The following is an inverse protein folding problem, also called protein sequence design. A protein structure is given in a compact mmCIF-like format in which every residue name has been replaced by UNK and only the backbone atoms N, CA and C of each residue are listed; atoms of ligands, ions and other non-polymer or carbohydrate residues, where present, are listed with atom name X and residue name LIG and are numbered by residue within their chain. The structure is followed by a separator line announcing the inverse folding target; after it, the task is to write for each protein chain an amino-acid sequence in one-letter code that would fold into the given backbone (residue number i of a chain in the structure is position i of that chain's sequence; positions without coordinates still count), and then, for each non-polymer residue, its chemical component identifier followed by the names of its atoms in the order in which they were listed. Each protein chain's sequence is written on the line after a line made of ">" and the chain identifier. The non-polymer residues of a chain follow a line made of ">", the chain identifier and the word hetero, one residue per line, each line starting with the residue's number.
data_IF_365322291246
#
_entry.id   IF_365322291246
#
_cell.length_a   1.000
_cell.length_b   1.000
_cell.length_c   1.000
_cell.angle_alpha   90.00
_cell.angle_beta   90.00
_cell.angle_gamma   90.00
#
_symmetry.space_group_name_H-M   'P 1'
#
loop_
_entity.id
_entity.type
_entity.pdbx_description
1 polymer ?
#
# COMPACT_ATOMS: atom_id res chain seq x y z
N UNK A 1 26.92 -73.05 35.57
CA UNK A 1 25.86 -72.64 34.68
C UNK A 1 24.94 -71.84 34.33
N UNK A 2 25.51 -70.57 34.07
CA UNK A 2 24.27 -69.57 33.53
C UNK A 2 24.59 -68.67 32.38
N UNK A 3 23.77 -68.84 31.54
CA UNK A 3 23.93 -68.27 30.38
C UNK A 3 23.66 -66.93 30.21
N UNK A 4 24.51 -65.32 29.64
CA UNK A 4 23.97 -64.34 29.90
C UNK A 4 23.70 -63.97 28.43
N UNK A 5 22.91 -63.85 27.85
CA UNK A 5 22.12 -63.39 26.69
C UNK A 5 22.02 -62.07 26.74
N UNK A 6 22.90 -61.22 26.12
CA UNK A 6 22.88 -59.77 26.16
C UNK A 6 22.26 -59.56 25.01
N UNK A 7 21.06 -58.97 25.16
CA UNK A 7 20.31 -58.07 24.17
C UNK A 7 21.03 -56.92 23.08
N UNK A 8 21.80 -56.62 22.52
CA UNK A 8 21.98 -55.64 21.83
C UNK A 8 21.23 -54.78 21.45
N UNK A 9 20.22 -53.77 21.90
CA UNK A 9 19.25 -52.97 21.17
C UNK A 9 19.71 -51.64 20.30
N UNK A 10 19.56 -52.31 18.78
CA UNK A 10 20.47 -51.32 17.58
C UNK A 10 19.33 -50.30 17.87
N UNK A 11 19.37 -48.77 18.15
CA UNK A 11 18.30 -47.66 18.25
C UNK A 11 18.89 -47.09 17.00
N UNK A 12 17.50 -47.07 15.94
CA UNK A 12 18.04 -46.71 14.84
C UNK A 12 17.41 -44.95 14.49
N UNK A 13 18.57 -44.39 14.94
CA UNK A 13 18.37 -43.18 14.88
C UNK A 13 17.99 -42.65 13.41
N UNK A 14 16.42 -42.60 12.87
CA UNK A 14 15.94 -41.55 11.72
C UNK A 14 16.31 -39.83 12.23
N UNK A 15 17.35 -39.64 11.68
CA UNK A 15 17.71 -38.04 11.21
C UNK A 15 16.47 -37.32 10.14
N UNK A 16 15.66 -37.25 10.49
CA UNK A 16 14.47 -36.30 9.00
C UNK A 16 15.40 -35.13 8.97
N UNK A 17 16.57 -35.21 7.83
CA UNK A 17 16.52 -33.93 7.51
C UNK A 17 15.53 -33.34 6.82
N UNK A 18 14.90 -32.72 7.73
CA UNK A 18 13.91 -31.28 6.86
C UNK A 18 15.12 -30.51 6.00
N UNK A 19 14.48 -30.84 4.52
CA UNK A 19 15.33 -30.27 3.32
C UNK A 19 14.86 -28.67 3.72
N UNK A 20 14.69 -27.92 4.21
CA UNK A 20 13.65 -26.33 4.24
C UNK A 20 14.28 -26.19 2.53
N UNK A 21 13.13 -26.13 1.53
CA UNK A 21 13.26 -25.65 0.62
C UNK A 21 13.44 -24.52 0.14
N UNK A 22 14.30 -23.72 0.04
CA UNK A 22 14.68 -22.38 0.24
C UNK A 22 14.15 -22.44 -1.45
N UNK A 23 12.63 -21.64 -1.48
CA UNK A 23 12.10 -21.13 -2.89
C UNK A 23 13.31 -20.13 -3.21
N UNK A 24 13.81 -20.56 -4.19
CA UNK A 24 14.97 -20.14 -5.47
C UNK A 24 14.40 -18.52 -5.74
N UNK A 25 14.36 -17.67 -5.06
CA UNK A 25 14.01 -16.14 -5.01
C UNK A 25 14.82 -15.82 -6.18
N UNK A 26 14.12 -15.28 -7.12
CA UNK A 26 15.18 -14.62 -8.53
C UNK A 26 14.95 -12.52 -8.26
N UNK A 27 15.77 -12.10 -8.87
CA UNK A 27 15.71 -11.01 -8.59
C UNK A 27 16.07 -10.45 -10.22
N UNK A 28 15.16 -9.48 -10.78
CA UNK A 28 15.46 -8.69 -12.14
C UNK A 28 15.34 -7.09 -11.88
N UNK A 29 15.81 -7.03 -12.66
CA UNK A 29 16.08 -5.67 -12.77
C UNK A 29 15.31 -4.87 -14.47
N UNK A 30 15.01 -3.54 -14.23
CA UNK A 30 14.00 -2.93 -15.30
C UNK A 30 14.22 -1.74 -15.45
N UNK A 31 14.76 -1.18 -16.85
CA UNK A 31 15.42 -0.29 -17.37
C UNK A 31 14.49 0.94 -18.27
N UNK A 32 12.97 0.75 -17.13
CA UNK A 32 12.17 2.14 -17.72
C UNK A 32 12.94 3.83 -16.81
N UNK A 33 12.36 4.54 -17.29
CA UNK A 33 13.26 5.68 -16.43
C UNK A 33 11.85 6.53 -16.97
N UNK A 34 11.86 7.94 -16.74
CA UNK A 34 11.11 9.24 -16.90
C UNK A 34 9.35 9.20 -16.48
N UNK A 35 9.09 8.73 -16.08
CA UNK A 35 7.95 7.95 -15.28
C UNK A 35 7.57 8.76 -13.90
N UNK A 36 6.51 9.42 -13.37
CA UNK A 36 6.27 9.48 -11.95
C UNK A 36 4.95 9.23 -11.55
N UNK A 37 4.71 8.51 -12.05
CA UNK A 37 3.44 7.40 -11.73
C UNK A 37 3.74 6.05 -11.33
N UNK A 38 3.64 5.52 -10.05
CA UNK A 38 3.47 3.86 -9.72
C UNK A 38 1.90 3.29 -9.39
N UNK A 39 1.77 2.11 -10.11
CA UNK A 39 0.50 1.46 -10.00
C UNK A 39 1.17 -0.12 -9.38
N UNK A 40 0.29 -0.73 -8.81
CA UNK A 40 0.95 -2.11 -7.98
C UNK A 40 -0.08 -2.78 -8.03
N UNK A 41 -0.73 -3.98 -8.29
CA UNK A 41 -1.57 -4.75 -7.55
C UNK A 41 -1.41 -6.26 -7.28
N UNK A 42 -2.33 -6.69 -6.97
CA UNK A 42 -2.11 -8.22 -7.00
C UNK A 42 -1.35 -8.64 -5.61
N UNK A 43 -1.67 -8.22 -4.39
CA UNK A 43 -0.69 -8.64 -3.06
C UNK A 43 0.48 -8.45 -3.12
N UNK A 44 1.51 -7.29 -4.35
CA UNK A 44 2.88 -7.04 -4.06
C UNK A 44 3.37 -5.90 -3.34
N UNK A 45 4.98 -6.55 -2.44
CA UNK A 45 5.11 -5.29 -1.98
C UNK A 45 5.70 -4.58 -2.51
N UNK A 46 5.94 -3.18 -2.67
CA UNK A 46 6.29 -2.16 -3.29
C UNK A 46 7.13 -1.03 -2.72
N UNK A 47 8.36 -0.59 -2.13
CA UNK A 47 8.85 0.43 -1.92
C UNK A 47 9.30 1.66 -2.65
N UNK A 48 8.86 3.04 -2.58
CA UNK A 48 9.56 4.09 -3.78
C UNK A 48 10.23 4.80 -2.71
N UNK A 49 11.18 5.25 -2.80
CA UNK A 49 12.37 6.41 -2.49
C UNK A 49 13.18 7.32 -3.41
N UNK A 50 13.26 8.19 -2.50
CA UNK A 50 13.67 9.73 -3.74
C UNK A 50 15.58 8.73 -4.02
N UNK A 51 15.52 9.69 -5.59
CA UNK A 51 16.62 9.09 -6.00
C UNK A 51 17.28 10.22 -7.25
N UNK A 52 17.94 10.36 -7.32
CA UNK A 52 18.50 11.53 -8.84
C UNK A 52 18.22 10.67 -9.96
N UNK A 53 18.02 9.62 -9.96
CA UNK A 53 18.31 8.00 -10.51
C UNK A 53 16.93 7.10 -10.67
N UNK A 54 16.63 6.49 -12.10
CA UNK A 54 15.68 5.64 -11.81
C UNK A 54 16.34 3.93 -12.00
N UNK A 55 15.96 3.38 -10.67
CA UNK A 55 16.28 2.37 -10.83
C UNK A 55 15.07 1.14 -10.43
N UNK A 56 14.69 0.65 -10.70
CA UNK A 56 13.35 -0.98 -11.00
C UNK A 56 13.99 -1.98 -10.36
N UNK A 57 14.02 -2.38 -8.98
CA UNK A 57 13.87 -4.14 -9.27
C UNK A 57 13.48 -4.88 -8.41
N UNK A 58 13.08 -6.32 -8.84
CA UNK A 58 11.80 -6.70 -8.30
C UNK A 58 12.33 -8.22 -8.37
N UNK A 59 11.67 -8.59 -6.89
CA UNK A 59 12.54 -9.81 -6.38
C UNK A 59 11.24 -11.06 -6.36
N UNK A 60 11.21 -12.35 -6.56
CA UNK A 60 10.53 -12.63 -6.42
C UNK A 60 10.73 -14.54 -6.46
N UNK A 61 10.22 -15.74 -6.61
CA UNK A 61 10.13 -16.70 -7.00
C UNK A 61 10.11 -16.74 -8.56
N UNK A 62 10.84 -17.37 -9.36
CA UNK A 62 10.74 -17.95 -10.75
C UNK A 62 9.75 -17.80 -11.45
N UNK A 63 8.66 -18.46 -10.78
CA UNK A 63 7.33 -19.30 -11.09
C UNK A 63 6.71 -17.79 -11.69
N UNK A 64 6.58 -16.49 -10.51
CA UNK A 64 6.12 -15.66 -10.27
C UNK A 64 6.11 -14.61 -11.47
N UNK A 65 7.38 -14.66 -12.18
CA UNK A 65 8.07 -13.52 -13.15
C UNK A 65 6.68 -14.43 -14.42
N UNK A 66 6.67 -15.45 -14.51
CA UNK A 66 6.02 -15.85 -15.94
C UNK A 66 4.71 -14.93 -16.08
N UNK A 67 3.47 -14.65 -15.61
CA UNK A 67 2.87 -13.75 -15.52
C UNK A 67 3.01 -12.44 -14.78
N UNK A 68 4.13 -11.91 -14.13
CA UNK A 68 4.27 -10.88 -14.08
C UNK A 68 4.51 -9.86 -15.16
N UNK A 69 3.69 -8.88 -15.54
CA UNK A 69 3.60 -7.57 -16.32
C UNK A 69 4.42 -6.41 -16.01
N UNK A 70 5.52 -6.10 -16.03
CA UNK A 70 6.44 -4.48 -16.19
C UNK A 70 6.15 -3.90 -17.38
N UNK A 71 5.36 -2.84 -17.29
CA UNK A 71 5.49 -1.49 -18.14
C UNK A 71 4.85 -0.29 -18.10
N UNK A 72 5.52 0.37 -19.06
CA UNK A 72 5.30 1.89 -18.68
C UNK A 72 4.25 2.07 -19.38
N UNK A 73 3.32 2.94 -18.88
CA UNK A 73 1.96 3.39 -19.74
C UNK A 73 1.99 5.39 -19.58
N UNK A 74 2.56 5.65 -20.72
CA UNK A 74 2.70 7.41 -20.31
C UNK A 74 3.66 7.63 -19.57
N UNK A 75 3.50 8.55 -18.45
CA UNK A 75 4.54 8.64 -17.15
C UNK A 75 4.08 7.25 -16.24
N UNK A 76 3.46 6.56 -16.19
CA UNK A 76 3.39 5.45 -15.23
C UNK A 76 3.64 3.99 -15.19
N UNK A 77 4.48 3.71 -14.59
CA UNK A 77 5.03 2.23 -14.09
C UNK A 77 4.16 1.58 -13.75
N UNK A 78 3.16 0.73 -14.86
CA UNK A 78 2.33 -0.15 -13.99
C UNK A 78 2.95 -1.56 -13.79
N UNK A 79 2.30 -2.28 -13.09
CA UNK A 79 3.23 -3.93 -12.34
C UNK A 79 2.02 -4.38 -11.42
N UNK A 80 1.79 -5.68 -12.72
CA UNK A 80 0.92 -6.44 -12.20
C UNK A 80 0.93 -7.72 -12.82
N UNK A 81 0.11 -9.17 -12.48
CA UNK A 81 0.12 -10.44 -13.11
C UNK A 81 -1.00 -9.97 -14.49
N UNK A 82 -0.71 -10.72 -15.52
CA UNK A 82 -1.67 -10.98 -16.46
C UNK A 82 -2.41 -11.65 -16.06
N UNK A 83 -3.82 -11.71 -16.30
CA UNK A 83 -5.13 -12.56 -15.68
C UNK A 83 -5.74 -12.97 -17.06
N UNK A 84 -4.52 -13.56 -18.39
CA UNK A 84 -4.92 -14.70 -19.28
C UNK A 84 -6.13 -15.39 -18.83
N UNK A 85 -7.36 -15.85 -20.07
CA UNK A 85 -8.26 -16.54 -19.51
C UNK A 85 -7.80 -18.13 -18.97
N UNK A 86 -7.05 -18.43 -19.51
CA UNK A 86 -6.17 -19.88 -19.20
C UNK A 86 -5.71 -20.02 -17.41
N UNK A 87 -5.77 -18.54 -16.56
CA UNK A 87 -5.05 -18.33 -15.28
C UNK A 87 -6.30 -18.83 -14.00
N UNK A 88 -7.25 -18.67 -14.70
CA UNK A 88 -8.34 -19.35 -14.27
C UNK A 88 -8.26 -20.75 -13.16
N UNK A 89 -7.75 -21.56 -13.70
CA UNK A 89 -7.73 -23.29 -13.23
C UNK A 89 -6.53 -23.25 -12.82
N UNK A 90 -5.64 -22.23 -12.84
CA UNK A 90 -4.01 -22.59 -12.01
C UNK A 90 -4.00 -21.75 -10.78
N UNK A 91 -4.57 -22.16 -9.69
CA UNK A 91 -4.64 -21.76 -8.15
C UNK A 91 -2.88 -21.71 -7.99
N UNK A 92 -1.84 -21.15 -8.90
CA UNK A 92 -0.52 -20.87 -7.98
C UNK A 92 -0.76 -20.29 -7.02
N UNK A 93 -0.04 -20.53 -5.54
CA UNK A 93 -0.39 -19.87 -4.30
C UNK A 93 0.70 -18.82 -4.93
N UNK A 94 0.51 -18.03 -5.19
CA UNK A 94 1.63 -16.55 -5.46
C UNK A 94 2.46 -16.05 -4.20
N UNK A 95 3.99 -16.45 -4.30
CA UNK A 95 5.01 -16.08 -3.63
C UNK A 95 4.68 -14.27 -3.42
N UNK A 96 5.44 -13.94 -2.40
CA UNK A 96 6.29 -12.87 -1.81
C UNK A 96 6.97 -11.85 -3.11
N UNK A 97 6.30 -11.62 -4.06
CA UNK A 97 6.69 -10.51 -4.35
C UNK A 97 6.94 -8.95 -4.22
N UNK A 98 8.20 -8.53 -4.41
CA UNK A 98 8.94 -7.36 -3.84
C UNK A 98 9.59 -6.64 -4.38
N UNK A 99 9.30 -5.37 -4.53
CA UNK A 99 9.88 -4.08 -5.75
C UNK A 99 10.43 -3.00 -4.80
N UNK A 100 11.14 -2.73 -5.53
CA UNK A 100 11.82 -1.74 -5.32
C UNK A 100 12.26 -0.67 -6.26
N UNK A 101 11.98 0.75 -6.08
CA UNK A 101 11.74 1.65 -7.27
C UNK A 101 12.55 2.47 -6.27
N UNK A 102 13.29 3.13 -7.28
CA UNK A 102 14.36 4.33 -6.76
C UNK A 102 14.12 5.71 -8.20
N UNK A 103 13.47 6.80 -7.72
CA UNK A 103 12.94 7.88 -8.71
C UNK A 103 13.02 9.33 -8.44
N UNK A 104 13.60 10.50 -9.38
CA UNK A 104 13.67 11.42 -8.96
C UNK A 104 12.03 11.97 -7.88
N UNK A 105 11.14 12.04 -8.46
CA UNK A 105 9.93 12.35 -8.19
C UNK A 105 8.64 10.90 -8.56
N UNK A 106 7.73 11.02 -7.28
CA UNK A 106 6.65 10.58 -7.47
C UNK A 106 5.23 11.68 -7.06
N UNK A 107 4.47 11.58 -8.36
CA UNK A 107 3.10 11.96 -8.12
C UNK A 107 2.36 11.12 -7.93
N UNK A 108 1.85 9.95 -8.18
CA UNK A 108 0.89 9.40 -8.37
C UNK A 108 1.33 7.69 -7.86
N UNK A 109 0.40 7.27 -6.56
CA UNK A 109 0.77 5.80 -6.13
C UNK A 109 -0.27 4.99 -6.20
N UNK A 110 -0.91 4.05 -7.15
CA UNK A 110 -2.06 3.36 -7.08
C UNK A 110 -2.06 2.13 -6.52
N UNK A 111 -2.30 1.93 -5.96
CA UNK A 111 -2.70 0.35 -5.17
C UNK A 111 -3.25 -0.54 -5.24
N UNK A 112 -3.89 -1.78 -5.23
CA UNK A 112 -5.35 -2.75 -5.69
C UNK A 112 -5.06 -4.08 -5.02
N UNK A 113 -5.97 -4.89 -5.04
CA UNK A 113 -5.95 -6.25 -4.85
C UNK A 113 -4.71 -7.07 -3.55
N UNK A 114 -5.19 -6.08 -2.72
CA UNK A 114 -4.06 -6.07 -1.40
C UNK A 114 -2.83 -6.30 -1.66
N UNK A 115 -2.16 -5.34 -2.38
CA UNK A 115 -1.07 -4.22 -2.61
C UNK A 115 -0.76 -3.87 -1.19
N UNK A 116 0.81 -3.80 -1.12
CA UNK A 116 1.25 -3.11 0.34
C UNK A 116 2.38 -1.92 -0.58
N UNK A 117 2.14 -0.99 -0.40
CA UNK A 117 3.45 0.61 -0.88
C UNK A 117 3.50 1.09 1.08
N UNK A 118 4.92 1.64 0.44
CA UNK A 118 5.82 2.12 1.33
C UNK A 118 6.43 3.17 0.45
N UNK A 119 6.26 4.69 1.36
CA UNK A 119 6.95 5.71 0.16
C UNK A 119 8.08 6.52 1.28
N UNK A 120 9.07 6.88 0.61
CA UNK A 120 10.14 8.01 1.38
C UNK A 120 10.49 8.84 0.64
N UNK A 121 9.63 9.93 0.24
CA UNK A 121 9.74 10.66 -0.73
C UNK A 121 9.47 12.42 -0.21
N UNK A 122 10.50 13.23 -0.84
CA UNK A 122 10.07 14.91 -0.71
C UNK A 122 9.71 15.10 -2.28
N UNK A 123 8.51 15.42 -2.34
CA UNK A 123 7.48 16.28 -3.43
C UNK A 123 7.34 17.80 -3.31
N UNK A 124 8.00 18.31 -2.36
CA UNK A 124 8.22 19.88 -2.67
C UNK A 124 7.40 20.81 -3.35
N UNK A 125 6.15 20.88 -3.20
CA UNK A 125 5.62 22.16 -4.10
C UNK A 125 4.94 21.60 -5.06
N UNK A 126 4.73 20.09 -5.17
CA UNK A 126 4.07 19.41 -5.97
C UNK A 126 2.82 18.77 -5.09
N UNK A 127 1.81 18.32 -6.78
CA UNK A 127 0.92 17.52 -5.62
C UNK A 127 0.94 16.26 -6.19
N UNK A 128 0.72 15.96 -5.05
CA UNK A 128 0.63 14.01 -5.00
C UNK A 128 -1.05 13.57 -4.70
N UNK A 129 -1.25 12.04 -5.83
CA UNK A 129 -2.53 11.41 -5.84
C UNK A 129 -2.29 10.09 -5.01
N UNK A 130 -2.83 9.51 -4.30
CA UNK A 130 -2.79 8.34 -4.01
C UNK A 130 -4.04 7.30 -3.82
N UNK A 131 -4.32 6.31 -4.68
CA UNK A 131 -5.65 5.74 -5.06
C UNK A 131 -4.71 4.27 -4.38
N UNK A 132 -6.01 3.96 -3.47
CA UNK A 132 -6.03 2.65 -3.32
C UNK A 132 -7.35 1.69 -2.85
N UNK A 133 -7.24 0.57 -3.32
CA UNK A 133 -8.69 -0.45 -3.51
C UNK A 133 -8.34 -1.91 -3.36
N UNK A 134 -9.26 -2.38 -2.60
CA UNK A 134 -9.36 -3.76 -2.67
C UNK A 134 -8.79 -4.62 -1.91
N UNK A 135 -8.56 -3.62 -0.45
CA UNK A 135 -7.59 -4.05 0.10
C UNK A 135 -6.37 -3.96 0.75
N UNK A 136 -5.66 -2.79 -0.35
CA UNK A 136 -4.28 -2.37 -0.38
C UNK A 136 -4.22 -1.50 0.81
N UNK A 137 -2.64 -1.09 0.78
CA UNK A 137 -2.37 -0.63 1.81
C UNK A 137 -1.39 0.67 1.43
N UNK A 138 -0.99 1.69 1.60
CA UNK A 138 -0.01 2.73 1.97
C UNK A 138 0.67 2.93 3.10
N UNK A 139 1.24 3.34 2.85
CA UNK A 139 2.57 4.02 4.25
C UNK A 139 3.57 4.74 3.55
N UNK A 140 3.89 5.87 4.35
CA UNK A 140 5.22 6.42 4.79
C UNK A 140 5.20 7.53 4.67
N UNK A 141 6.47 8.22 4.21
CA UNK A 141 6.49 10.00 5.16
C UNK A 141 6.70 10.61 3.43
N UNK A 142 6.33 11.64 3.47
CA UNK A 142 5.90 12.37 2.33
C UNK A 142 5.59 14.29 2.61
N UNK A 143 6.12 14.76 1.86
CA UNK A 143 6.48 16.43 1.93
C UNK A 143 5.71 16.46 0.57
N UNK A 144 4.78 17.13 0.61
CA UNK A 144 4.03 17.74 -0.92
C UNK A 144 3.46 18.97 -1.14
N UNK A 145 2.65 19.70 -1.39
CA UNK A 145 1.93 21.04 -1.61
C UNK A 145 0.66 20.57 -1.55
N UNK A 146 -0.46 19.80 -2.82
CA UNK A 146 -1.88 19.65 -2.09
C UNK A 146 -1.94 18.15 -2.36
N UNK A 147 -2.55 17.54 -1.74
CA UNK A 147 -2.78 15.87 -1.82
C UNK A 147 -4.49 15.25 -1.72
N UNK A 148 -3.96 14.26 -2.60
CA UNK A 148 -5.43 13.62 -2.90
C UNK A 148 -5.74 12.30 -2.30
N UNK A 149 -6.47 11.87 -1.93
CA UNK A 149 -6.30 10.31 -0.92
C UNK A 149 -7.23 9.61 -1.62
N UNK A 150 -7.68 8.61 -2.63
CA UNK A 150 -8.75 8.33 -2.65
C UNK A 150 -8.60 7.01 -2.05
N UNK A 151 -9.72 6.22 -1.48
CA UNK A 151 -9.53 4.54 -0.78
C UNK A 151 -11.35 4.30 -0.80
N UNK A 152 -11.30 2.97 -1.42
CA UNK A 152 -12.52 2.44 -1.56
C UNK A 152 -12.38 1.08 -0.81
N UNK A 153 -13.22 -0.01 -0.93
CA UNK A 153 -13.12 -1.18 -0.35
C UNK A 153 -12.72 -1.22 1.29
N UNK A 154 -11.82 -2.41 1.58
CA UNK A 154 -11.25 -2.32 2.76
C UNK A 154 -9.43 -1.71 3.16
N UNK A 155 -9.64 -0.61 2.42
CA UNK A 155 -8.34 -0.19 1.73
C UNK A 155 -7.66 0.44 3.24
N UNK A 156 -6.50 0.82 3.08
CA UNK A 156 -5.40 2.12 3.79
C UNK A 156 -4.26 2.76 3.25
N UNK A 157 -4.58 3.75 3.67
CA UNK A 157 -3.53 5.04 3.91
C UNK A 157 -3.07 5.55 5.04
N UNK A 158 -1.81 5.59 5.31
CA UNK A 158 -1.77 5.50 6.54
C UNK A 158 0.20 7.00 6.48
N UNK A 159 -0.02 7.83 6.05
CA UNK A 159 0.98 8.81 5.77
C UNK A 159 1.31 9.74 6.84
N UNK A 160 2.91 10.16 7.13
CA UNK A 160 3.43 10.96 7.86
C UNK A 160 3.84 12.50 6.87
N UNK A 161 4.09 13.30 7.57
CA UNK A 161 4.78 14.41 7.09
C UNK A 161 3.76 15.84 6.85
N UNK A 162 3.97 16.49 5.59
CA UNK A 162 3.28 18.14 5.04
C UNK A 162 2.43 17.98 4.35
N UNK A 163 1.50 18.78 3.89
CA UNK A 163 0.70 19.32 3.06
C UNK A 163 0.36 20.82 2.95
N UNK A 164 -0.12 21.11 1.78
CA UNK A 164 -1.15 22.48 1.50
C UNK A 164 -2.67 22.42 2.18
N UNK A 165 -3.05 21.19 0.89
CA UNK A 165 -4.25 21.06 0.86
C UNK A 165 -4.79 19.70 0.50
N UNK A 166 -5.63 18.97 1.52
CA UNK A 166 -5.94 18.00 1.39
C UNK A 166 -7.44 17.53 0.49
N UNK A 167 -7.79 16.50 -0.29
CA UNK A 167 -8.67 16.02 -1.09
C UNK A 167 -9.06 15.03 0.17
N UNK A 168 -9.89 13.88 0.31
CA UNK A 168 -9.96 13.22 0.82
C UNK A 168 -11.41 11.87 0.68
N UNK A 169 -11.16 11.07 -0.53
CA UNK A 169 -12.33 10.65 -0.57
C UNK A 169 -12.26 9.16 0.10
N UNK A 170 -13.52 8.77 0.65
CA UNK A 170 -13.44 7.33 1.03
C UNK A 170 -14.70 6.85 1.47
N UNK A 171 -14.47 5.28 0.45
CA UNK A 171 -15.84 4.50 0.43
C UNK A 171 -15.34 3.64 0.94
N UNK A 172 -16.72 2.56 1.23
CA UNK A 172 -17.14 0.90 1.85
C UNK A 172 -16.20 0.93 3.59
N UNK A 173 -15.32 0.19 3.41
CA UNK A 173 -14.72 0.51 5.27
C UNK A 173 -13.21 0.59 5.07
N UNK A 174 -12.89 2.00 4.04
CA UNK A 174 -11.44 2.30 4.07
C UNK A 174 -11.31 3.45 5.43
N UNK A 175 -9.75 3.26 5.45
CA UNK A 175 -9.36 4.44 6.63
C UNK A 175 -7.84 5.30 6.15
N UNK A 176 -8.62 6.55 6.04
CA UNK A 176 -7.38 7.37 6.03
C UNK A 176 -6.52 7.95 7.32
N UNK A 177 -5.42 7.40 7.84
CA UNK A 177 -4.98 8.02 8.62
C UNK A 177 -3.59 9.06 8.61
N UNK A 178 -4.09 10.10 8.62
CA UNK A 178 -2.89 11.42 8.56
C UNK A 178 -2.52 12.20 9.47
N UNK A 179 -2.71 11.31 11.05
CA UNK A 179 -2.47 12.32 12.18
C UNK A 179 -1.67 12.77 12.11
N UNK A 180 -0.37 12.17 12.03
CA UNK A 180 0.71 12.23 11.55
C UNK A 180 1.43 13.91 10.22
N UNK A 181 0.36 13.38 9.77
CA UNK A 181 0.38 14.39 8.39
C UNK A 181 -0.18 15.70 8.55
N UNK A 182 0.00 16.99 8.33
CA UNK A 182 0.30 17.96 8.98
C UNK A 182 -0.98 18.77 7.42
N UNK A 183 -2.02 19.24 7.70
CA UNK A 183 -2.65 19.65 5.90
C UNK A 183 -3.08 21.00 6.57
N UNK A 184 -3.03 22.25 6.19
CA UNK A 184 -3.82 23.01 5.87
C UNK A 184 -5.72 22.88 5.40
N UNK A 185 -6.53 22.76 4.83
CA UNK A 185 -7.29 23.02 4.68
C UNK A 185 -7.86 21.27 3.96
N UNK A 186 -9.03 21.07 3.85
CA UNK A 186 -9.67 19.94 3.80
C UNK A 186 -10.61 19.78 3.32
N UNK A 187 -10.75 18.93 2.06
CA UNK A 187 -12.37 18.90 1.47
C UNK A 187 -12.56 17.45 1.91
N UNK A 188 -13.55 16.93 2.08
CA UNK A 188 -13.83 15.38 2.52
C UNK A 188 -15.27 15.15 1.89
N UNK A 189 -15.30 13.78 1.36
CA UNK A 189 -16.05 13.06 1.01
C UNK A 189 -16.09 11.60 0.80
N UNK A 190 -17.17 11.24 2.26
CA UNK A 190 -16.85 9.63 2.78
C UNK A 190 -18.21 9.16 2.48
N UNK A 191 -17.99 8.35 2.56
CA UNK A 191 -19.14 7.46 2.24
C UNK A 191 -18.82 5.48 2.76
N UNK A 192 -20.58 5.25 3.23
CA UNK A 192 -20.79 3.88 3.91
C UNK A 192 -20.19 4.34 5.13
N UNK A 193 -18.81 2.81 5.52
CA UNK A 193 -18.51 3.04 7.28
C UNK A 193 -16.83 3.71 6.78
N UNK A 194 -16.19 4.08 6.12
CA UNK A 194 -15.34 5.10 6.16
C UNK A 194 -14.99 5.79 7.00
N UNK A 195 -13.55 5.93 7.38
CA UNK A 195 -12.96 7.07 8.60
C UNK A 195 -11.33 7.23 7.74
N UNK A 196 -11.67 9.04 8.11
CA UNK A 196 -10.40 9.70 8.04
C UNK A 196 -10.25 10.14 9.52
N UNK A 197 -8.88 10.03 10.56
CA UNK A 197 -8.02 11.01 10.70
C UNK A 197 -6.91 11.81 10.43
N UNK A 198 -7.47 13.06 10.54
CA UNK A 198 -6.32 14.42 10.00
C UNK A 198 -5.93 15.03 10.96
N UNK A 199 -4.58 15.80 11.10
CA UNK A 199 -4.16 16.81 11.49
C UNK A 199 -4.22 18.02 10.45
N UNK A 200 -4.51 19.23 10.91
CA UNK A 200 -5.06 20.48 10.03
C UNK A 200 -4.86 21.61 10.83
N UNK A 201 -5.02 22.33 10.26
CA UNK A 201 -4.91 23.98 11.22
C UNK A 201 -5.42 24.87 9.61
N UNK A 202 -6.86 24.86 9.45
CA UNK A 202 -7.51 25.62 8.86
C UNK A 202 -9.10 25.44 8.38
N UNK A 203 -9.37 25.39 7.09
CA UNK A 203 -11.01 24.97 7.13
C UNK A 203 -11.12 23.51 6.33
N UNK A 204 -11.67 23.15 7.03
CA UNK A 204 -12.54 21.95 6.89
C UNK A 204 -14.02 21.57 6.39
N UNK A 205 -14.06 21.39 4.66
CA UNK A 205 -15.54 20.99 4.28
C UNK A 205 -15.41 19.53 4.00
N UNK A 206 -16.88 19.03 4.49
CA UNK A 206 -17.14 17.81 4.77
C UNK A 206 -18.92 17.49 3.94
N UNK A 207 -18.93 16.42 3.06
CA UNK A 207 -19.79 15.77 2.54
C UNK A 207 -19.79 14.12 3.36
N UNK A 208 -20.65 13.93 3.89
CA UNK A 208 -20.73 12.19 4.66
C UNK A 208 -21.93 11.93 4.52
N UNK A 209 -21.69 10.69 4.52
CA UNK A 209 -23.21 9.68 4.48
C UNK A 209 -22.87 8.10 4.98
N UNK A 210 -24.17 7.25 5.00
CA UNK A 210 -24.08 6.30 5.81
C UNK A 210 -23.37 6.38 7.23
N UNK A 211 -22.18 5.43 7.93
CA UNK A 211 -21.82 5.65 8.83
C UNK A 211 -20.52 5.97 9.07
N UNK A 212 -20.23 6.86 8.01
CA UNK A 212 -18.23 7.35 7.93
C UNK A 212 -18.14 8.63 8.96
N UNK A 213 -17.19 8.76 9.26
CA UNK A 213 -16.69 9.80 10.58
C UNK A 213 -15.43 9.97 10.07
N UNK A 214 -15.05 11.00 10.63
CA UNK A 214 -13.94 12.40 10.02
C UNK A 214 -13.62 13.21 11.46
N UNK A 215 -12.30 12.35 12.26
CA UNK A 215 -11.68 12.86 13.48
C UNK A 215 -10.83 13.66 13.11
N UNK A 216 -10.59 15.01 13.41
CA UNK A 216 -9.45 16.13 13.27
C UNK A 216 -8.93 16.64 14.57
N UNK A 217 -7.72 16.96 14.35
CA UNK A 217 -6.49 17.47 15.47
C UNK A 217 -6.38 18.86 14.98
N UNK A 218 -6.14 19.69 15.52
CA UNK A 218 -5.61 21.05 15.46
C UNK A 218 -6.86 22.14 15.72
N UNK A 219 -6.24 23.66 15.15
CA UNK A 219 -7.40 24.80 14.91
C UNK A 219 -8.20 24.63 13.85
N UNK A 220 -9.12 24.25 14.22
CA UNK A 220 -10.21 24.09 12.84
C UNK A 220 -11.28 24.43 12.58
N UNK A 221 -11.66 26.11 11.56
CA UNK A 221 -13.43 26.30 11.21
C UNK A 221 -13.64 25.59 10.43
N UNK A 222 -14.74 25.01 10.68
CA UNK A 222 -15.90 24.23 9.97
C UNK A 222 -16.34 24.97 9.31
N UNK A 223 -16.26 24.36 7.91
CA UNK A 223 -16.91 25.34 6.27
C UNK A 223 -18.38 24.44 5.87
N UNK A 224 -18.09 24.19 4.56
CA UNK A 224 -19.70 23.73 4.32
C UNK A 224 -19.24 22.01 4.35
N UNK A 225 -20.86 22.02 5.35
CA UNK A 225 -20.60 20.44 6.28
C UNK A 225 -22.12 19.66 5.76
N UNK A 226 -21.95 18.47 5.66
CA UNK A 226 -23.28 17.94 5.07
C UNK A 226 -23.40 16.54 5.69
N UNK A 227 -23.81 15.88 6.34
CA UNK A 227 -24.01 15.08 7.23
C UNK A 227 -25.12 14.09 6.82
N UNK A 228 -25.44 12.99 6.24
CA UNK A 228 -26.54 12.11 6.25
C UNK A 228 -26.29 10.47 7.30
N UNK A 229 -27.42 10.14 7.60
CA UNK A 229 -27.39 8.61 8.27
C UNK A 229 -26.69 9.21 9.54
N UNK A 230 -25.78 7.81 10.04
CA UNK A 230 -24.70 7.86 11.17
C UNK A 230 -23.61 8.66 10.79
N UNK A 231 -23.38 9.55 10.12
CA UNK A 231 -22.04 10.47 9.63
C UNK A 231 -21.84 11.72 10.53
N UNK A 232 -20.55 11.48 10.51
CA UNK A 232 -20.30 13.15 11.24
C UNK A 232 -18.76 13.34 11.37
N UNK A 233 -18.35 14.69 12.33
CA UNK A 233 -17.08 15.11 12.53
C UNK A 233 -16.93 15.58 13.86
N UNK A 234 -16.05 15.07 14.21
CA UNK A 234 -15.55 15.14 15.40
C UNK A 234 -13.86 15.57 16.09
N UNK A 235 -13.92 16.02 17.16
CA UNK A 235 -12.44 16.20 17.62
C UNK A 235 -11.50 15.24 18.34
N UNK A 236 -10.56 15.15 17.59
CA UNK A 236 -9.84 14.06 17.92
C UNK A 236 -9.04 14.15 19.35
N UNK A 237 -8.50 13.23 20.27
CA UNK A 237 -8.06 13.47 21.59
C UNK A 237 -6.66 13.14 21.89
#
# INVERSE_FOLDING_TARGET
>A
MKNHFSSFLILLLLSFLSTSVLADSKTKTYDYKDFNGVSVGSGMHVTVTQSNSYSITITADERDFKDLVVEKRGNRLDIYYDHSIWGWFGHHRRGNVKIKITMPELTAMDLSGGAEGHIIMDVSGKSFSAETSGGASLTGDLTCGNISVETSGGSKVELSGKGENLNADGSGGSRIKLKNFSVRNVNADLSGGSTVWVNMNGTLNSDQSGGSHLYYYGKVSLGNTSFSGGAGVSKGD
#
